data_IF_960592342322
#
_entry.id   IF_960592342322
#
_cell.length_a   1.000
_cell.length_b   1.000
_cell.length_c   1.000
_cell.angle_alpha   90.00
_cell.angle_beta   90.00
_cell.angle_gamma   90.00
#
_symmetry.space_group_name_H-M   'P 1'
#
loop_
_entity.id
_entity.type
_entity.pdbx_description
1 polymer ?
#
# COMPACT_ATOMS: atom_id res chain seq x y z
N UNK A 1 5.68 10.48 -54.83
CA UNK A 1 4.88 11.20 -53.53
C UNK A 1 5.79 9.63 -52.28
N UNK A 2 6.66 9.83 -51.51
CA UNK A 2 6.47 8.93 -50.63
C UNK A 2 6.05 8.50 -49.43
N UNK A 3 5.03 8.09 -48.95
CA UNK A 3 4.22 7.52 -47.92
C UNK A 3 4.83 7.22 -47.09
N UNK A 4 5.41 7.70 -46.18
CA UNK A 4 5.78 7.90 -44.61
C UNK A 4 4.40 6.89 -43.38
N UNK A 5 4.63 5.30 -43.61
CA UNK A 5 3.81 4.53 -43.05
C UNK A 5 4.27 4.93 -41.34
N UNK A 6 3.98 5.89 -40.73
CA UNK A 6 4.02 6.08 -39.43
C UNK A 6 3.52 5.19 -38.30
N UNK A 7 4.37 3.78 -37.94
CA UNK A 7 3.96 3.51 -36.97
C UNK A 7 3.97 3.74 -35.88
N UNK A 8 2.95 3.76 -35.42
CA UNK A 8 2.78 5.28 -33.87
C UNK A 8 2.89 3.35 -32.85
N UNK A 9 4.36 3.06 -32.43
CA UNK A 9 4.36 2.26 -31.18
C UNK A 9 3.97 2.98 -29.65
N UNK A 10 2.43 2.75 -29.96
CA UNK A 10 2.03 3.19 -28.61
C UNK A 10 2.31 2.14 -27.46
N UNK A 11 3.74 2.43 -27.20
CA UNK A 11 4.04 1.55 -25.86
C UNK A 11 3.48 2.16 -24.91
N UNK A 12 2.22 1.00 -24.87
CA UNK A 12 1.57 1.09 -23.14
C UNK A 12 2.43 0.65 -22.27
N UNK A 13 3.01 1.48 -21.41
CA UNK A 13 3.99 1.36 -20.25
C UNK A 13 2.90 0.40 -19.26
N UNK A 14 1.87 -0.43 -19.58
CA UNK A 14 1.00 -0.98 -18.32
C UNK A 14 2.08 -1.31 -17.67
N UNK A 15 3.35 -1.02 -16.59
CA UNK A 15 3.35 -1.00 -15.42
C UNK A 15 2.52 -2.37 -14.95
N UNK A 16 2.75 -3.48 -14.43
CA UNK A 16 1.44 -4.47 -14.43
C UNK A 16 1.66 -4.12 -12.79
N UNK A 17 0.63 -3.14 -12.54
CA UNK A 17 0.66 -2.58 -11.28
C UNK A 17 -0.62 -3.75 -11.06
N UNK A 18 -0.87 -4.63 -10.19
CA UNK A 18 -1.75 -6.41 -9.59
C UNK A 18 -3.25 -5.62 -9.96
N UNK A 19 -3.88 -6.32 -9.93
CA UNK A 19 -5.78 -5.59 -9.40
C UNK A 19 -5.90 -6.19 -8.54
N UNK A 20 -6.36 -6.27 -7.71
CA UNK A 20 -7.33 -6.95 -6.96
C UNK A 20 -8.58 -7.17 -7.61
N UNK A 21 -8.64 -8.78 -7.00
CA UNK A 21 -10.17 -9.54 -7.50
C UNK A 21 -11.35 -8.39 -7.85
N UNK A 22 -11.37 -7.93 -7.08
CA UNK A 22 -12.55 -6.95 -7.42
C UNK A 22 -12.48 -5.41 -8.37
N UNK A 23 -11.58 -5.31 -9.08
CA UNK A 23 -10.95 -4.84 -10.34
C UNK A 23 -10.24 -3.44 -9.52
N UNK A 24 -9.77 -3.39 -8.39
CA UNK A 24 -9.20 -2.47 -7.74
C UNK A 24 -7.78 -2.31 -7.53
N UNK A 25 -7.62 -0.88 -8.53
CA UNK A 25 -5.49 -1.37 -8.38
C UNK A 25 -4.90 -1.27 -7.07
N UNK A 26 -3.82 -2.49 -6.80
CA UNK A 26 -2.90 -2.41 -5.38
C UNK A 26 -2.45 -1.25 -5.34
N UNK A 27 -2.08 -0.79 -3.80
CA UNK A 27 -1.87 0.00 -3.32
C UNK A 27 0.19 0.38 -4.14
N UNK A 28 0.30 1.50 -3.82
CA UNK A 28 2.02 0.84 -4.18
C UNK A 28 2.78 0.48 -3.71
N UNK A 29 2.63 0.45 -2.14
CA UNK A 29 3.56 -0.18 -1.07
C UNK A 29 3.09 -1.57 -1.03
N UNK A 30 3.08 -2.68 -0.61
CA UNK A 30 2.63 -3.96 -0.46
C UNK A 30 3.80 -3.87 1.20
N UNK A 31 4.59 -3.69 1.78
CA UNK A 31 5.11 -3.96 2.87
C UNK A 31 5.08 -2.97 4.06
N UNK A 32 4.97 -2.65 5.08
CA UNK A 32 4.44 -1.84 6.08
C UNK A 32 5.09 -2.52 7.61
N UNK A 33 5.86 -1.42 8.09
CA UNK A 33 5.88 -1.59 9.88
C UNK A 33 5.25 -1.03 10.90
N UNK A 34 4.42 -1.42 11.93
CA UNK A 34 3.28 -1.08 12.60
C UNK A 34 3.98 -0.10 13.76
N UNK A 35 3.04 0.78 13.62
CA UNK A 35 3.80 2.16 14.69
C UNK A 35 3.25 2.08 15.92
N UNK A 36 1.57 1.74 15.82
CA UNK A 36 0.69 1.17 16.88
C UNK A 36 -0.45 0.67 16.41
N UNK A 37 -0.68 -0.76 17.07
CA UNK A 37 -1.69 -1.34 17.24
C UNK A 37 -2.86 -0.94 17.97
N UNK A 38 -4.12 -1.13 17.06
CA UNK A 38 -5.38 -0.71 17.23
C UNK A 38 -6.31 -2.04 17.00
N UNK A 39 -7.70 -1.18 18.31
CA UNK A 39 -8.78 -2.47 18.36
C UNK A 39 -9.38 -2.53 17.08
N UNK A 40 -8.94 -2.69 15.59
CA UNK A 40 -9.37 -2.62 14.43
C UNK A 40 -8.64 -2.62 13.66
N UNK A 41 -7.42 -2.34 13.68
CA UNK A 41 -6.37 -2.07 12.69
C UNK A 41 -5.26 -1.72 13.13
N UNK A 42 -3.61 -0.83 12.40
CA UNK A 42 -2.60 -0.45 13.16
C UNK A 42 -2.50 0.61 12.07
N UNK A 43 -2.17 1.75 12.99
CA UNK A 43 -1.30 2.67 12.27
C UNK A 43 0.08 2.28 11.59
N UNK A 44 0.81 2.58 10.59
CA UNK A 44 1.80 1.81 10.53
C UNK A 44 2.58 2.66 8.75
N UNK A 45 3.74 2.61 8.85
CA UNK A 45 4.63 3.13 7.67
C UNK A 45 4.65 2.55 6.76
N UNK A 46 4.15 2.32 5.51
CA UNK A 46 4.23 1.90 4.23
C UNK A 46 5.28 2.30 3.64
N UNK A 47 6.35 0.97 3.20
CA UNK A 47 7.48 1.50 2.38
C UNK A 47 8.22 0.49 1.33
N UNK A 48 9.05 0.93 0.65
CA UNK A 48 9.54 -0.05 -0.40
C UNK A 48 10.58 -0.33 -0.41
N UNK A 49 10.92 -1.83 0.31
CA UNK A 49 11.87 -2.06 0.50
C UNK A 49 12.70 -2.64 -0.79
N UNK A 50 13.85 -2.34 -1.67
CA UNK A 50 14.09 -2.81 -2.93
C UNK A 50 15.19 -4.06 -2.07
N UNK A 51 14.81 -5.43 -2.49
CA UNK A 51 15.58 -6.42 -2.12
C UNK A 51 17.02 -6.78 -1.86
N UNK A 52 17.90 -6.16 -2.15
CA UNK A 52 19.60 -5.48 -2.29
C UNK A 52 19.82 -4.40 -1.22
N UNK A 53 18.60 -3.71 -0.50
CA UNK A 53 19.21 -2.92 0.39
C UNK A 53 18.72 -3.02 1.74
N UNK A 54 20.01 -2.91 2.66
CA UNK A 54 19.82 -3.60 3.95
C UNK A 54 19.15 -2.69 5.25
N UNK A 55 18.51 -1.41 4.57
CA UNK A 55 18.28 -0.31 5.33
C UNK A 55 16.83 0.66 4.37
N UNK A 56 16.11 0.35 4.53
CA UNK A 56 14.86 0.80 3.88
C UNK A 56 14.14 2.37 4.22
N UNK A 57 15.16 3.59 3.89
CA UNK A 57 15.27 4.53 4.35
C UNK A 57 14.58 5.71 3.96
N UNK A 58 13.95 6.09 2.40
CA UNK A 58 13.75 6.88 1.58
C UNK A 58 11.93 7.29 1.50
N UNK A 59 11.29 6.85 2.02
CA UNK A 59 9.56 6.71 1.66
C UNK A 59 8.64 5.96 2.42
N UNK A 60 8.52 6.91 3.93
CA UNK A 60 7.68 6.39 5.06
C UNK A 60 6.72 7.03 5.22
N UNK A 61 5.26 6.16 3.93
CA UNK A 61 3.80 6.90 4.45
C UNK A 61 3.35 6.00 5.62
N UNK A 62 2.72 7.38 6.69
CA UNK A 62 2.03 6.36 7.19
C UNK A 62 0.59 6.16 7.02
N UNK A 63 -0.27 4.81 6.79
CA UNK A 63 -1.01 4.62 6.55
C UNK A 63 -2.17 3.76 7.95
N UNK A 64 -2.79 3.59 7.53
CA UNK A 64 -3.61 2.74 8.51
C UNK A 64 -4.24 0.81 8.05
N UNK A 65 -3.80 0.35 8.31
CA UNK A 65 -4.09 -1.19 7.42
C UNK A 65 -5.24 -1.37 9.03
N UNK A 66 -6.54 -2.02 7.77
CA UNK A 66 -7.31 -2.57 8.46
C UNK A 66 -7.40 -3.54 8.69
N UNK A 67 -7.32 -3.98 9.93
CA UNK A 67 -7.38 -5.68 10.63
C UNK A 67 -8.29 -6.46 9.83
N UNK A 68 -8.23 -7.74 9.44
CA UNK A 68 -9.04 -8.95 9.14
C UNK A 68 -9.44 -9.59 10.53
N UNK A 69 -11.10 -9.87 10.27
CA UNK A 69 -11.58 -9.96 11.79
C UNK A 69 -11.10 -11.15 12.76
N UNK A 70 -10.28 -10.97 13.90
CA UNK A 70 -9.67 -11.94 14.86
C UNK A 70 -8.41 -11.38 14.78
N UNK A 71 -7.41 -10.77 13.70
CA UNK A 71 -6.30 -10.46 13.85
C UNK A 71 -6.33 -9.09 14.42
N UNK A 72 -5.17 -9.09 15.22
CA UNK A 72 -4.81 -8.30 16.22
C UNK A 72 -2.47 -8.05 15.70
N UNK A 73 -2.69 -6.45 15.66
CA UNK A 73 -1.68 -6.34 15.14
C UNK A 73 -0.76 -5.68 16.51
N UNK A 74 0.17 -5.69 16.61
CA UNK A 74 1.18 -5.43 17.75
C UNK A 74 2.31 -4.36 17.02
N UNK A 75 2.92 -3.59 17.78
CA UNK A 75 3.82 -2.37 17.68
C UNK A 75 5.39 -3.28 16.76
N UNK A 76 6.07 -2.70 16.18
CA UNK A 76 7.44 -3.22 15.31
C UNK A 76 6.58 -3.85 14.45
N UNK A 77 5.74 -5.07 14.28
CA UNK A 77 5.32 -5.83 13.22
C UNK A 77 5.60 -5.62 11.86
N UNK A 78 6.11 -6.34 11.72
CA UNK A 78 6.25 -6.33 10.13
C UNK A 78 5.49 -6.87 9.02
N UNK A 79 4.59 -6.54 8.19
CA UNK A 79 3.66 -6.96 7.49
C UNK A 79 3.88 -6.53 6.35
N UNK A 80 3.48 -7.75 5.05
CA UNK A 80 3.64 -7.80 3.38
C UNK A 80 2.69 -8.26 3.26
N UNK A 81 1.89 -8.09 1.40
CA UNK A 81 1.07 -9.11 1.28
C UNK A 81 1.85 -10.24 0.39
N UNK A 82 1.11 -10.70 0.31
CA UNK A 82 1.64 -12.38 -0.67
C UNK A 82 1.61 -12.35 -2.14
N UNK A 83 1.89 -13.13 -2.62
CA UNK A 83 1.14 -13.49 -4.21
C UNK A 83 0.29 -13.46 -4.67
N UNK A 84 -0.90 -13.85 -3.93
CA UNK A 84 -1.95 -13.72 -4.07
C UNK A 84 -3.02 -12.95 -3.47
N UNK A 85 -2.56 -11.80 -2.76
CA UNK A 85 -2.81 -10.99 -1.81
C UNK A 85 -2.28 -9.32 -1.88
N UNK A 86 -3.14 -8.41 -2.27
CA UNK A 86 -2.69 -7.03 -1.75
C UNK A 86 -3.48 -6.10 -1.24
N UNK A 87 -3.13 -5.13 -0.85
CA UNK A 87 -3.69 -3.96 -0.11
C UNK A 87 -4.27 -3.55 -1.33
N UNK A 88 -5.53 -2.92 -0.52
CA UNK A 88 -5.90 -1.40 -2.05
C UNK A 88 -6.33 -0.37 -0.64
N UNK A 89 -6.53 1.11 -1.24
CA UNK A 89 -7.37 1.95 -0.78
C UNK A 89 -8.59 2.20 -0.34
N UNK A 90 -9.13 2.16 0.86
CA UNK A 90 -10.78 2.19 0.54
C UNK A 90 -10.93 3.35 1.65
N UNK A 91 -10.61 3.80 1.75
CA UNK A 91 -10.62 5.32 2.32
C UNK A 91 -9.23 6.14 3.22
N UNK A 92 -9.90 7.17 4.04
CA UNK A 92 -9.15 7.95 4.88
C UNK A 92 -9.32 7.87 6.60
N UNK A 93 -8.44 7.30 6.59
CA UNK A 93 -8.73 7.05 8.48
C UNK A 93 -8.34 8.57 8.67
N UNK A 94 -8.90 8.96 10.26
CA UNK A 94 -8.57 10.38 10.72
C UNK A 94 -8.24 9.87 12.18
N UNK A 95 -7.35 10.63 12.62
CA UNK A 95 -6.88 9.85 13.99
C UNK A 95 -6.47 11.18 14.54
N UNK A 96 -6.90 11.37 15.85
CA UNK A 96 -6.09 12.68 17.05
C UNK A 96 -4.53 12.20 17.96
N UNK A 97 -3.48 12.74 17.02
CA UNK A 97 -2.41 12.47 17.96
C UNK A 97 -1.86 13.18 19.54
N UNK A 98 -1.27 12.36 19.68
CA UNK A 98 -1.00 13.04 21.73
C UNK A 98 -1.08 14.51 22.11
N UNK A 99 -0.40 15.19 20.85
CA UNK A 99 -0.90 16.51 20.86
C UNK A 99 -1.84 16.90 20.73
N UNK A 100 -3.39 16.32 20.11
CA UNK A 100 -4.87 17.29 20.51
C UNK A 100 -4.72 17.45 18.79
N UNK A 101 -3.79 16.71 17.63
CA UNK A 101 -3.99 17.19 16.65
C UNK A 101 -4.49 16.12 15.75
N UNK A 102 -5.65 16.70 14.68
CA UNK A 102 -6.16 15.62 13.92
C UNK A 102 -5.40 15.42 12.49
N UNK A 103 -5.12 14.08 12.73
CA UNK A 103 -4.16 13.65 11.36
C UNK A 103 -5.04 12.86 10.64
N UNK A 104 -4.33 12.61 9.17
CA UNK A 104 -4.94 11.92 7.95
C UNK A 104 -4.68 10.73 7.52
N UNK A 105 -4.32 9.43 7.33
CA UNK A 105 -3.85 8.24 6.37
C UNK A 105 -4.54 8.02 5.61
N UNK A 106 -4.06 6.87 4.12
CA UNK A 106 -4.78 5.98 3.46
C UNK A 106 -5.40 5.21 4.41
N UNK A 107 -6.46 5.03 3.96
CA UNK A 107 -7.14 3.58 5.31
C UNK A 107 -6.89 2.29 3.73
N UNK A 108 -6.33 1.32 4.27
CA UNK A 108 -5.89 -0.04 3.40
C UNK A 108 -6.45 -1.11 4.12
N UNK A 109 -7.06 -2.03 2.93
CA UNK A 109 -8.06 -3.27 3.36
C UNK A 109 -7.07 -4.49 2.51
N UNK A 110 -7.14 -5.71 3.02
CA UNK A 110 -5.82 -6.65 2.58
C UNK A 110 -6.81 -7.26 1.79
N UNK A 111 -6.63 -7.32 0.52
CA UNK A 111 -7.99 -8.48 -0.66
C UNK A 111 -7.17 -9.66 -1.22
N UNK A 112 -7.57 -9.84 -2.38
CA UNK A 112 -7.27 -11.38 -3.18
C UNK A 112 -6.77 -10.84 -4.53
N UNK A 113 -5.93 -10.87 -4.43
CA UNK A 113 -5.71 -10.49 -6.48
C UNK A 113 -6.73 -11.50 -7.30
#
# INVERSE_FOLDING_TARGET
MKNFLYIACVIILSGCAGTSKDGEPCFEFQTFEVLQGLENGALAYAYECPWYESLCFDKKLVVHLTSPKGVDYYDNQKISSTSTTCWIQDGVYRYTTKEDIMRTAPNLKLVEK
#
